data_IF_059926389593
#
_entry.id   IF_059926389593
#
_cell.length_a   1.000
_cell.length_b   1.000
_cell.length_c   1.000
_cell.angle_alpha   90.00
_cell.angle_beta   90.00
_cell.angle_gamma   90.00
#
_symmetry.space_group_name_H-M   'P 1'
#
loop_
_entity.id
_entity.type
_entity.pdbx_description
1 polymer ?
#
# COMPACT_ATOMS: atom_id res chain seq x y z
N UNK A 1 12.06 10.74 6.81
CA UNK A 1 10.44 11.32 6.47
C UNK A 1 10.01 10.30 7.06
N UNK A 2 9.03 10.67 8.03
CA UNK A 2 7.92 9.41 8.16
C UNK A 2 6.14 9.93 8.11
N UNK A 3 5.48 8.88 7.42
CA UNK A 3 3.88 8.79 6.97
C UNK A 3 2.71 8.09 8.32
N UNK A 4 2.05 8.88 8.56
CA UNK A 4 1.06 8.36 9.79
C UNK A 4 -0.31 8.75 9.19
N UNK A 5 -0.93 7.24 9.33
CA UNK A 5 -2.51 7.14 8.86
C UNK A 5 -3.47 7.03 10.33
N UNK A 6 -4.01 7.87 10.76
CA UNK A 6 -4.76 8.26 11.19
C UNK A 6 -5.90 7.20 11.27
N UNK A 7 -6.78 6.44 12.55
CA UNK A 7 -7.82 6.30 12.89
C UNK A 7 -9.10 6.51 12.41
N UNK A 8 -10.19 5.75 12.32
CA UNK A 8 -11.27 6.42 11.91
C UNK A 8 -12.32 4.93 10.90
N UNK A 9 -11.91 3.83 11.44
CA UNK A 9 -12.66 2.98 10.60
C UNK A 9 -12.25 2.79 9.01
N UNK A 10 -13.03 2.00 8.64
CA UNK A 10 -12.93 1.40 7.19
C UNK A 10 -12.88 2.89 6.22
N UNK A 11 -13.39 3.90 6.26
CA UNK A 11 -13.45 4.83 5.31
C UNK A 11 -12.47 5.71 5.12
N UNK A 12 -11.73 5.61 6.45
CA UNK A 12 -10.36 6.50 6.72
C UNK A 12 -9.40 5.66 6.04
N UNK A 13 -9.53 3.88 6.07
CA UNK A 13 -8.99 2.99 5.40
C UNK A 13 -8.44 3.67 3.94
N UNK A 14 -10.05 3.48 3.23
CA UNK A 14 -9.60 3.63 1.61
C UNK A 14 -9.66 5.39 1.66
N UNK A 15 -9.73 6.74 2.10
CA UNK A 15 -8.79 7.92 2.20
C UNK A 15 -7.41 7.22 2.36
N UNK A 16 -7.08 7.29 3.45
CA UNK A 16 -5.27 6.83 3.52
C UNK A 16 -4.86 5.95 2.72
N UNK A 17 -5.31 5.51 1.46
CA UNK A 17 -4.73 4.43 1.03
C UNK A 17 -4.76 5.22 -0.73
N UNK A 18 -6.19 6.08 -0.97
CA UNK A 18 -5.90 6.72 -2.08
C UNK A 18 -4.98 7.83 -2.23
N UNK A 19 -4.20 7.89 -0.76
CA UNK A 19 -3.48 8.85 -0.50
C UNK A 19 -1.97 8.46 -0.69
N UNK A 20 -1.98 7.09 -0.30
CA UNK A 20 -0.61 6.63 -0.40
C UNK A 20 -0.52 5.72 -1.93
N UNK A 21 -1.62 5.89 -2.81
CA UNK A 21 -1.57 5.29 -3.87
C UNK A 21 -1.36 6.59 -4.89
N UNK A 22 -1.46 7.86 -4.42
CA UNK A 22 -0.94 9.19 -5.07
C UNK A 22 0.78 9.39 -4.86
N UNK A 23 1.15 8.83 -3.46
CA UNK A 23 2.74 9.31 -3.26
C UNK A 23 3.45 8.59 -3.61
N UNK A 24 2.94 7.05 -4.15
CA UNK A 24 3.38 6.05 -5.01
C UNK A 24 3.64 6.25 -6.71
N UNK A 25 2.80 6.98 -7.02
CA UNK A 25 2.65 7.15 -8.16
C UNK A 25 3.62 8.54 -8.42
N UNK A 26 4.29 9.60 -7.57
CA UNK A 26 4.51 10.41 -7.69
C UNK A 26 6.21 10.14 -7.23
N UNK A 27 6.85 8.77 -6.75
CA UNK A 27 8.12 8.20 -6.07
C UNK A 27 8.51 9.08 -4.84
N UNK A 28 7.25 9.33 -4.25
CA UNK A 28 7.32 10.22 -2.89
C UNK A 28 7.47 9.10 -1.56
N UNK A 29 6.58 8.12 -2.00
CA UNK A 29 6.43 7.16 -1.00
C UNK A 29 7.53 5.86 -0.63
N UNK A 30 8.93 5.95 -1.83
CA UNK A 30 9.52 5.63 -1.56
C UNK A 30 10.85 6.16 -0.99
N UNK A 31 10.49 7.38 -0.43
CA UNK A 31 11.11 8.76 0.28
C UNK A 31 11.03 8.52 1.99
N UNK A 32 9.69 7.82 2.27
CA UNK A 32 9.25 7.69 3.53
C UNK A 32 10.26 6.73 4.10
N UNK A 33 10.46 6.37 5.05
CA UNK A 33 11.38 5.51 6.19
C UNK A 33 10.43 5.07 6.87
N UNK A 34 9.64 5.66 7.21
CA UNK A 34 8.17 5.09 8.71
C UNK A 34 7.23 4.69 8.05
N UNK A 35 5.82 3.83 8.15
CA UNK A 35 4.62 4.31 8.06
C UNK A 35 4.07 3.83 9.31
N UNK A 36 3.57 4.64 9.83
CA UNK A 36 2.75 4.69 11.47
C UNK A 36 1.17 4.58 10.94
N UNK A 37 0.79 3.47 11.84
CA UNK A 37 -1.17 3.25 11.38
C UNK A 37 -1.79 3.16 12.79
N UNK A 38 -2.82 3.81 13.03
CA UNK A 38 -3.56 3.32 14.33
C UNK A 38 -4.97 3.18 13.73
N UNK A 39 -5.64 2.16 14.25
CA UNK A 39 -7.15 1.54 14.26
C UNK A 39 -7.25 1.24 13.07
N UNK A 40 -8.40 2.59 11.72
CA UNK A 40 -8.61 2.20 10.83
C UNK A 40 -7.68 2.28 9.81
N UNK A 41 -6.21 3.10 10.06
CA UNK A 41 -5.10 3.15 9.30
C UNK A 41 -4.54 1.62 9.20
N UNK A 42 -5.10 0.75 10.07
CA UNK A 42 -4.07 -0.26 10.11
C UNK A 42 -4.60 -1.10 8.53
N UNK A 43 -5.79 -1.12 8.12
CA UNK A 43 -6.16 -1.81 7.28
C UNK A 43 -5.32 -2.02 5.67
N UNK A 44 -5.16 -0.24 5.85
CA UNK A 44 -3.78 0.14 4.95
C UNK A 44 -2.30 -0.49 5.12
N UNK A 45 -2.18 -0.23 6.26
CA UNK A 45 -1.09 -0.65 6.61
C UNK A 45 -0.53 -1.91 6.72
N UNK A 46 -1.51 -3.02 6.66
CA UNK A 46 -1.90 -4.56 6.84
C UNK A 46 -1.56 -4.33 4.99
N UNK A 47 -1.99 -4.04 4.22
CA UNK A 47 -2.09 -4.23 2.70
C UNK A 47 -0.81 -3.75 2.06
N UNK A 48 0.06 -2.79 3.12
CA UNK A 48 1.61 -2.34 2.31
C UNK A 48 2.47 -3.95 2.98
N UNK A 49 2.30 -3.57 4.18
CA UNK A 49 2.87 -5.22 4.56
C UNK A 49 3.10 -6.09 3.71
N UNK A 50 1.50 -6.85 4.09
CA UNK A 50 1.40 -7.81 2.83
C UNK A 50 2.34 -8.05 1.48
N UNK A 51 2.27 -6.67 0.73
CA UNK A 51 2.75 -6.59 -0.69
C UNK A 51 4.12 -6.31 -0.88
N UNK A 52 4.79 -5.75 -0.02
CA UNK A 52 6.09 -5.55 0.40
C UNK A 52 6.81 -6.88 0.94
N UNK A 53 6.30 -7.94 1.80
CA UNK A 53 6.36 -9.10 1.98
C UNK A 53 6.12 -10.12 1.23
N UNK A 54 5.39 -9.97 0.10
CA UNK A 54 5.37 -10.98 -1.24
C UNK A 54 6.23 -10.33 -2.09
N UNK A 55 6.61 -9.22 -2.41
CA UNK A 55 7.53 -8.96 -3.26
C UNK A 55 8.53 -9.54 -2.69
N UNK A 56 9.30 -9.57 -1.11
CA UNK A 56 10.67 -9.63 -0.67
C UNK A 56 10.68 -11.62 -0.77
N UNK A 57 9.42 -12.05 -0.57
CA UNK A 57 9.13 -13.54 -0.26
C UNK A 57 9.66 -14.24 -2.10
N UNK A 58 9.13 -13.67 -3.12
CA UNK A 58 9.44 -13.55 -4.35
C UNK A 58 8.89 -14.75 -5.03
N UNK A 59 7.29 -15.15 -4.21
CA UNK A 59 6.14 -15.99 -4.73
C UNK A 59 5.42 -15.19 -5.52
N UNK A 60 6.02 -14.01 -6.60
CA UNK A 60 5.32 -13.06 -7.20
C UNK A 60 5.35 -13.74 -8.71
N UNK A 61 5.75 -15.46 -8.75
CA UNK A 61 5.92 -15.94 -10.60
C UNK A 61 5.00 -15.90 -11.41
N UNK A 62 3.58 -15.18 -11.74
CA UNK A 62 3.41 -14.62 -12.71
C UNK A 62 2.85 -13.53 -13.36
N UNK A 63 3.90 -12.25 -12.09
CA UNK A 63 3.98 -11.03 -12.96
C UNK A 63 5.30 -10.22 -12.83
N UNK A 64 6.33 -11.44 -12.90
CA UNK A 64 7.77 -10.87 -12.64
C UNK A 64 8.45 -10.24 -13.65
N UNK A 65 7.81 -10.15 -14.60
CA UNK A 65 8.90 -9.83 -15.80
C UNK A 65 8.85 -8.08 -15.85
N UNK A 66 7.59 -7.09 -15.67
CA UNK A 66 7.14 -5.64 -15.61
C UNK A 66 7.57 -4.70 -14.73
N UNK A 67 7.98 -5.69 -13.34
CA UNK A 67 8.56 -4.30 -12.10
C UNK A 67 9.82 -4.85 -11.67
N UNK A 68 10.47 -4.23 -11.90
CA UNK A 68 11.97 -4.42 -10.76
C UNK A 68 12.02 -3.98 -9.47
N UNK A 69 11.38 -2.91 -9.28
CA UNK A 69 10.99 -2.52 -7.64
C UNK A 69 10.04 -2.35 -6.30
N UNK A 70 9.96 -2.49 -5.51
CA UNK A 70 9.00 -3.19 -4.88
C UNK A 70 7.68 -2.71 -4.78
N UNK A 71 8.16 -0.75 -5.12
CA UNK A 71 7.23 0.09 -4.83
C UNK A 71 6.26 0.03 -6.11
N UNK A 72 6.73 -0.56 -7.17
CA UNK A 72 6.22 -0.34 -8.53
C UNK A 72 4.96 -1.20 -8.60
N UNK A 73 4.93 -2.36 -7.64
CA UNK A 73 3.10 -3.18 -7.52
C UNK A 73 2.71 -2.83 -6.07
N UNK A 74 2.58 -2.11 -5.13
CA UNK A 74 2.32 -1.59 -4.25
C UNK A 74 0.28 -1.02 -4.19
N UNK A 75 0.68 -0.77 -4.97
CA UNK A 75 -1.34 -0.15 -5.43
C UNK A 75 -1.62 -0.03 -6.99
N UNK A 76 -1.52 -1.39 -7.30
CA UNK A 76 -2.14 -1.69 -9.29
C UNK A 76 -3.63 -1.70 -9.17
N UNK A 77 -4.13 -1.39 -10.09
CA UNK A 77 -5.32 -1.04 -10.20
C UNK A 77 -6.57 -2.22 -9.45
N UNK A 78 -6.02 -3.22 -10.04
CA UNK A 78 -6.51 -4.23 -9.37
C UNK A 78 -7.04 -5.09 -8.25
N UNK A 79 -5.75 -4.60 -7.53
CA UNK A 79 -5.69 -4.65 -5.92
C UNK A 79 -6.16 -3.75 -4.97
N UNK A 80 -6.24 -2.50 -6.00
CA UNK A 80 -7.29 -1.52 -5.30
C UNK A 80 -8.65 -1.23 -5.43
N UNK A 81 -9.05 -2.05 -6.24
CA UNK A 81 -10.49 -2.72 -6.45
C UNK A 81 -10.99 -3.81 -5.23
N UNK A 82 -9.98 -4.39 -5.23
CA UNK A 82 -10.58 -5.63 -4.16
C UNK A 82 -10.72 -4.90 -2.52
N UNK A 83 -9.90 -3.62 -2.67
CA UNK A 83 -9.64 -3.07 -0.95
C UNK A 83 -11.46 -2.27 -0.74
N UNK A 84 -11.38 -1.78 -2.16
CA UNK A 84 -12.50 -0.65 -2.18
C UNK A 84 -14.18 -1.51 -2.06
N UNK A 85 -14.19 -2.94 -2.70
CA UNK A 85 -15.06 -3.55 -2.76
C UNK A 85 -15.90 -4.48 -1.57
N UNK A 86 -14.83 -4.56 -0.77
CA UNK A 86 -14.64 -5.66 0.62
C UNK A 86 -14.95 -4.09 1.74
N UNK A 87 -14.81 -2.94 1.38
CA UNK A 87 -15.01 -1.64 2.67
C UNK A 87 -15.98 -1.14 2.90
#
# INVERSE_FOLDING_TARGET
MGIALSGGGIRSATLSLGFLETLNKYNILKLADYLSTVSGGGYTGSYVIEKLRSWYDGNNSSRKQYYSEPYSSLFVPGDIEHIKSHG
#
